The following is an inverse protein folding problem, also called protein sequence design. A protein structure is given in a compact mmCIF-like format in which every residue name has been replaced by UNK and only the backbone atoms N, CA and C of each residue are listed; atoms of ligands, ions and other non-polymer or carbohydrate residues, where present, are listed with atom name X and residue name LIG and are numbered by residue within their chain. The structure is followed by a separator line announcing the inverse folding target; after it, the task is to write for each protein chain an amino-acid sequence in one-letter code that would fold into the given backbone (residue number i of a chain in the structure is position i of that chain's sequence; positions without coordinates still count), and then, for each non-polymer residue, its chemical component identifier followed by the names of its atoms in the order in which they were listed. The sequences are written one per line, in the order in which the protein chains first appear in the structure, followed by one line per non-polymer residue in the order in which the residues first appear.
data_IF_875159483130
#
_entry.id   IF_875159483130
#
_cell.length_a   1.000
_cell.length_b   1.000
_cell.length_c   1.000
_cell.angle_alpha   90.00
_cell.angle_beta   90.00
_cell.angle_gamma   90.00
#
_symmetry.space_group_name_H-M   'P 1'
#
loop_
_entity.id
_entity.type
_entity.pdbx_description
1 polymer ?
#
# COMPACT_ATOMS: atom_id res chain seq x y z
N UNK A 1 4.64 -2.17 -14.86
CA UNK A 1 3.99 -3.40 -14.86
C UNK A 1 5.49 -4.08 -15.13
N UNK A 2 5.49 -5.33 -14.97
CA UNK A 2 7.01 -6.49 -15.25
C UNK A 2 6.50 -8.13 -15.25
N UNK A 3 7.57 -8.81 -16.14
CA UNK A 3 7.30 -10.36 -15.97
C UNK A 3 7.07 -10.59 -14.37
N UNK A 4 5.93 -11.62 -13.75
CA UNK A 4 5.91 -11.93 -12.42
C UNK A 4 4.96 -11.29 -11.96
N UNK A 5 4.64 -9.94 -12.32
CA UNK A 5 3.60 -8.97 -11.42
C UNK A 5 2.46 -9.74 -12.06
N UNK A 6 0.89 -9.11 -10.71
CA UNK A 6 0.17 -9.61 -11.14
C UNK A 6 -1.28 -8.52 -11.19
N UNK A 7 -1.06 -8.82 -12.25
CA UNK A 7 -2.69 -8.06 -12.92
C UNK A 7 -4.13 -8.00 -13.32
N UNK A 8 -4.95 -7.21 -13.18
CA UNK A 8 -6.20 -7.37 -13.53
C UNK A 8 -6.86 -6.56 -15.09
N UNK A 9 -7.31 -7.38 -15.52
CA UNK A 9 -7.91 -6.98 -16.96
C UNK A 9 -9.02 -5.55 -16.41
N UNK A 10 -8.80 -4.97 -16.97
CA UNK A 10 -9.61 -3.42 -17.01
C UNK A 10 -10.41 -2.64 -18.04
N UNK A 11 -10.02 -3.36 -19.53
CA UNK A 11 -10.76 -3.63 -20.54
C UNK A 11 -10.63 -4.39 -21.78
N UNK A 12 -10.78 -4.76 -23.38
CA UNK A 12 -10.64 -5.39 -24.12
C UNK A 12 -10.20 -4.53 -25.64
N UNK A 13 -10.20 -3.28 -25.45
CA UNK A 13 -10.33 -2.19 -26.60
C UNK A 13 -9.36 -2.20 -27.26
N UNK A 14 -7.99 -2.71 -26.73
CA UNK A 14 -6.63 -2.30 -27.52
C UNK A 14 -6.05 -3.41 -27.87
N UNK A 15 -6.36 -4.08 -27.71
CA UNK A 15 -5.23 -5.33 -28.24
C UNK A 15 -5.83 -5.61 -29.79
N UNK A 16 -5.34 -5.12 -30.83
CA UNK A 16 -5.41 -5.14 -32.07
C UNK A 16 -4.84 -6.54 -33.35
N UNK A 17 -5.55 -7.22 -33.95
CA UNK A 17 -5.08 -8.09 -34.95
C UNK A 17 -3.89 -7.66 -35.92
N UNK A 18 -2.21 -8.59 -35.76
CA UNK A 18 -1.29 -7.63 -36.56
C UNK A 18 -1.32 -7.24 -38.53
N UNK A 19 -2.62 -8.14 -38.81
CA UNK A 19 -2.38 -7.88 -40.28
C UNK A 19 -3.61 -6.78 -40.53
N UNK A 20 -4.91 -6.96 -39.89
CA UNK A 20 -6.33 -6.44 -39.68
C UNK A 20 -5.78 -5.19 -39.57
N UNK A 21 -5.25 -4.52 -38.64
CA UNK A 21 -5.34 -3.75 -36.94
C UNK A 21 -6.26 -3.80 -36.34
N UNK A 22 -7.59 -4.54 -37.44
CA UNK A 22 -8.73 -4.21 -36.06
C UNK A 22 -8.59 -4.86 -34.54
N UNK A 23 -9.28 -4.19 -33.48
CA UNK A 23 -9.87 -4.65 -32.58
C UNK A 23 -9.79 -6.16 -32.17
N UNK A 24 -9.12 -7.04 -31.46
CA UNK A 24 -10.03 -8.58 -31.82
C UNK A 24 -11.11 -8.42 -30.68
N UNK A 25 -12.06 -9.12 -31.18
CA UNK A 25 -13.09 -9.18 -29.88
C UNK A 25 -12.87 -10.45 -29.07
N UNK A 26 -12.55 -10.34 -27.95
CA UNK A 26 -12.96 -11.13 -26.51
C UNK A 26 -13.66 -11.33 -25.90
N UNK A 27 -13.69 -12.48 -25.05
CA UNK A 27 -14.48 -12.86 -24.21
C UNK A 27 -14.82 -11.65 -23.21
N UNK A 28 -16.12 -11.16 -22.83
CA UNK A 28 -15.99 -10.52 -21.68
C UNK A 28 -16.01 -10.29 -20.68
N UNK A 29 -16.12 -11.72 -20.60
CA UNK A 29 -16.00 -12.07 -19.16
C UNK A 29 -14.41 -12.05 -18.50
N UNK A 30 -13.41 -11.79 -19.34
CA UNK A 30 -11.76 -11.42 -19.25
C UNK A 30 -12.02 -10.47 -18.13
N UNK A 31 -12.84 -9.36 -18.56
CA UNK A 31 -12.70 -8.29 -17.71
C UNK A 31 -13.16 -8.43 -15.97
N UNK A 32 -11.99 -7.96 -15.08
CA UNK A 32 -11.57 -8.81 -13.57
C UNK A 32 -11.34 -9.60 -13.38
N UNK A 33 -11.00 -10.37 -14.17
CA UNK A 33 -10.34 -11.29 -14.01
C UNK A 33 -8.62 -10.74 -13.56
N UNK A 34 -7.99 -11.48 -12.97
CA UNK A 34 -6.29 -11.67 -12.04
C UNK A 34 -5.94 -12.33 -12.67
N UNK A 35 -4.61 -12.05 -13.27
CA UNK A 35 -3.47 -13.48 -13.56
C UNK A 35 -2.31 -12.79 -13.78
N UNK A 36 -0.77 -13.48 -13.69
CA UNK A 36 0.48 -13.36 -13.51
C UNK A 36 0.77 -12.90 -15.30
N UNK A 37 1.96 -12.06 -15.12
CA UNK A 37 2.06 -11.75 -16.38
C UNK A 37 3.49 -13.09 -16.05
N UNK A 38 3.50 -13.86 -17.53
CA UNK A 38 4.64 -14.81 -17.56
C UNK A 38 5.55 -13.75 -18.55
N UNK A 39 5.30 -13.75 -19.88
CA UNK A 39 6.22 -12.71 -20.68
C UNK A 39 5.57 -11.46 -21.00
N UNK A 40 6.08 -10.51 -21.85
CA UNK A 40 5.72 -9.19 -22.50
C UNK A 40 6.81 -8.61 -23.43
N UNK A 41 6.18 -9.18 -24.70
CA UNK A 41 7.06 -8.74 -25.95
C UNK A 41 6.28 -7.62 -26.39
N UNK A 42 7.39 -6.69 -26.78
CA UNK A 42 6.78 -5.52 -27.67
C UNK A 42 5.07 -4.97 -27.14
N UNK A 43 5.35 -4.40 -26.38
CA UNK A 43 3.95 -4.01 -25.61
C UNK A 43 2.82 -5.47 -25.37
N UNK A 44 2.90 -5.99 -25.37
CA UNK A 44 2.37 -7.65 -25.94
C UNK A 44 2.53 -8.09 -24.02
N UNK A 45 1.31 -8.42 -23.55
CA UNK A 45 1.61 -8.81 -22.20
C UNK A 45 0.80 -10.26 -22.58
N UNK A 46 1.88 -11.82 -22.26
CA UNK A 46 1.14 -12.74 -21.81
C UNK A 46 0.53 -13.13 -20.49
N UNK A 47 -0.30 -13.05 -20.27
CA UNK A 47 -0.89 -13.37 -19.00
C UNK A 47 -1.44 -14.88 -18.52
N UNK A 48 -0.87 -15.43 -17.21
CA UNK A 48 -1.85 -16.61 -17.06
C UNK A 48 -2.83 -16.31 -16.02
N UNK A 49 -3.73 -16.99 -16.22
CA UNK A 49 -4.86 -16.78 -15.43
C UNK A 49 -5.03 -17.75 -14.01
N UNK A 50 -5.72 -17.71 -12.83
CA UNK A 50 -5.61 -18.78 -12.06
C UNK A 50 -6.23 -20.18 -12.36
N UNK A 51 -6.88 -20.43 -13.66
CA UNK A 51 -7.41 -21.42 -14.41
C UNK A 51 -6.41 -22.41 -15.19
N UNK A 52 -5.43 -21.74 -15.10
CA UNK A 52 -4.07 -22.12 -16.32
C UNK A 52 -4.55 -21.80 -17.30
N UNK A 53 -5.49 -20.97 -17.95
CA UNK A 53 -5.37 -20.39 -19.24
C UNK A 53 -4.54 -19.12 -19.14
N UNK A 54 -4.02 -19.09 -20.85
CA UNK A 54 -2.82 -17.91 -21.55
C UNK A 54 -3.66 -17.26 -21.92
N UNK A 55 -3.34 -15.67 -21.80
CA UNK A 55 -4.03 -15.18 -22.33
C UNK A 55 -3.28 -13.70 -22.97
N UNK A 56 -3.68 -13.16 -23.83
CA UNK A 56 -2.67 -11.90 -24.66
C UNK A 56 -3.44 -10.60 -24.42
N UNK A 57 -2.67 -9.46 -23.92
CA UNK A 57 -3.31 -8.40 -23.90
C UNK A 57 -1.99 -7.30 -24.16
N UNK A 58 -3.01 -6.05 -24.62
CA UNK A 58 -2.45 -4.70 -24.97
C UNK A 58 -2.05 -4.18 -23.46
N UNK A 59 -0.76 -4.05 -23.01
CA UNK A 59 -0.57 -3.29 -21.25
C UNK A 59 -1.67 -2.19 -20.89
N UNK A 60 -2.49 -1.65 -21.89
CA UNK A 60 -3.37 -0.39 -21.69
C UNK A 60 -4.65 -1.43 -20.77
N UNK A 61 -4.63 -2.55 -21.58
CA UNK A 61 -5.53 -3.34 -20.80
C UNK A 61 -6.03 -3.59 -19.60
N UNK A 62 -4.72 -3.64 -18.69
CA UNK A 62 -4.29 -4.20 -17.79
C UNK A 62 -3.87 -2.81 -16.87
N UNK A 63 -3.81 -3.43 -15.28
CA UNK A 63 -3.86 -3.02 -14.44
C UNK A 63 -2.82 -3.65 -13.28
N UNK A 64 -2.00 -3.19 -12.16
CA UNK A 64 -1.57 -4.01 -11.42
C UNK A 64 -2.49 -4.32 -10.75
N UNK A 65 -2.63 -5.51 -9.68
CA UNK A 65 -3.47 -5.95 -9.01
C UNK A 65 -2.63 -6.60 -7.92
N UNK A 66 -2.22 -5.30 -7.05
CA UNK A 66 -1.52 -5.68 -5.79
C UNK A 66 -2.43 -6.48 -4.60
N UNK A 67 -1.45 -7.17 -4.07
CA UNK A 67 -2.55 -7.85 -3.07
C UNK A 67 -1.75 -7.24 -2.03
N UNK A 68 -2.43 -6.48 -0.93
CA UNK A 68 -1.71 -5.48 0.01
C UNK A 68 -1.33 -6.71 1.66
N UNK A 69 -0.12 -6.73 1.56
CA UNK A 69 0.59 -7.46 2.55
C UNK A 69 0.45 -7.36 3.97
N UNK A 70 -0.25 -8.09 4.13
CA UNK A 70 -0.47 -7.97 6.15
C UNK A 70 0.79 -8.28 6.76
N UNK A 71 1.49 -7.10 7.50
CA UNK A 71 2.46 -7.11 8.30
C UNK A 71 2.54 -6.62 9.66
N UNK A 72 3.21 -7.35 10.67
CA UNK A 72 3.43 -6.77 11.76
C UNK A 72 4.56 -5.57 12.14
N UNK A 73 3.51 -4.35 12.95
CA UNK A 73 5.36 -3.52 12.77
C UNK A 73 4.79 -2.77 14.28
N UNK A 74 5.99 -2.63 14.70
CA UNK A 74 6.30 -2.19 15.86
C UNK A 74 6.24 -0.92 16.20
N UNK A 75 5.12 0.05 16.42
CA UNK A 75 4.68 1.35 16.85
C UNK A 75 5.26 1.78 17.93
N UNK A 76 6.50 3.01 17.57
CA UNK A 76 6.59 3.41 19.17
C UNK A 76 7.08 4.56 19.21
N UNK A 77 5.93 5.27 20.31
CA UNK A 77 5.77 6.39 20.50
C UNK A 77 6.95 7.25 20.67
N UNK A 78 7.28 8.26 20.04
CA UNK A 78 8.88 9.23 20.34
C UNK A 78 8.60 10.19 20.84
N UNK A 79 8.03 10.89 20.70
CA UNK A 79 7.40 12.75 20.65
C UNK A 79 6.24 12.98 20.58
N UNK A 80 5.44 13.94 21.75
CA UNK A 80 4.65 14.87 21.05
C UNK A 80 4.63 16.16 20.06
N UNK A 81 3.73 16.23 19.38
CA UNK A 81 3.39 17.13 18.98
C UNK A 81 2.54 19.10 18.83
N UNK A 82 3.03 19.82 19.06
CA UNK A 82 2.36 21.05 18.91
C UNK A 82 2.36 21.87 17.38
N UNK A 83 1.27 22.29 16.45
CA UNK A 83 0.80 22.51 15.20
C UNK A 83 1.94 21.99 14.12
N UNK A 84 2.41 20.74 14.09
CA UNK A 84 2.88 19.80 13.29
C UNK A 84 4.31 19.80 13.26
N UNK A 85 5.26 20.58 14.30
CA UNK A 85 6.24 19.87 15.19
C UNK A 85 6.42 19.58 16.39
N UNK A 86 7.26 18.73 15.89
CA UNK A 86 7.65 17.75 17.62
C UNK A 86 7.78 18.75 18.33
N UNK A 87 7.70 18.69 19.42
CA UNK A 87 8.06 19.71 21.22
C UNK A 87 9.47 18.90 21.70
N UNK A 88 9.98 17.53 21.06
CA UNK A 88 11.12 17.25 21.14
C UNK A 88 12.36 17.36 21.39
N UNK A 89 13.57 17.60 22.94
CA UNK A 89 14.28 18.95 23.24
C UNK A 89 13.75 20.21 23.51
N UNK A 90 12.38 20.64 23.68
CA UNK A 90 11.55 22.04 24.14
C UNK A 90 11.96 21.79 25.76
N UNK A 91 11.09 23.21 26.13
CA UNK A 91 10.56 23.23 27.65
C UNK A 91 9.09 22.84 27.38
N UNK A 92 8.74 22.78 26.75
CA UNK A 92 7.52 21.80 26.86
C UNK A 92 7.80 20.36 26.68
N UNK A 93 8.17 19.85 26.30
CA UNK A 93 9.07 18.49 26.81
C UNK A 93 8.85 17.91 28.12
N UNK A 94 9.67 18.54 28.78
CA UNK A 94 9.61 18.68 30.11
C UNK A 94 8.13 18.30 30.58
N UNK A 95 7.35 19.03 30.34
CA UNK A 95 6.17 19.00 30.74
C UNK A 95 4.86 18.12 30.69
N UNK A 96 4.88 17.81 29.16
CA UNK A 96 4.30 16.49 28.62
C UNK A 96 4.97 15.07 28.59
N UNK A 97 6.37 15.22 28.88
CA UNK A 97 7.03 13.90 28.61
C UNK A 97 6.64 13.30 30.74
N UNK A 98 5.97 14.10 31.57
CA UNK A 98 6.18 13.29 32.74
C UNK A 98 5.20 12.55 32.70
N UNK A 99 5.15 11.50 33.00
CA UNK A 99 4.35 10.35 33.42
C UNK A 99 3.72 9.12 32.61
N UNK A 100 4.42 8.06 32.94
CA UNK A 100 3.44 6.68 32.29
C UNK A 100 3.37 6.54 30.61
N UNK A 101 4.72 6.97 29.65
CA UNK A 101 4.99 5.81 29.23
C UNK A 101 6.71 5.58 29.98
N UNK A 102 7.18 5.63 31.63
CA UNK A 102 7.90 5.66 31.50
C UNK A 102 8.70 3.96 31.40
N UNK A 103 8.25 3.52 30.50
CA UNK A 103 9.55 2.11 30.03
C UNK A 103 8.96 1.82 28.64
N UNK A 104 8.51 2.88 27.82
CA UNK A 104 8.80 3.12 25.78
C UNK A 104 6.99 1.69 25.87
N UNK A 105 5.82 2.03 25.61
CA UNK A 105 4.97 0.91 24.84
C UNK A 105 5.14 1.21 23.45
N UNK A 106 5.36 -0.22 23.19
CA UNK A 106 5.18 -0.60 21.92
C UNK A 106 3.85 -1.02 21.47
N UNK A 107 3.16 -0.62 20.58
CA UNK A 107 1.58 -0.79 19.99
C UNK A 107 1.93 -1.81 18.83
N UNK A 108 1.45 -2.80 19.09
CA UNK A 108 1.43 -3.67 17.25
C UNK A 108 0.22 -3.64 16.81
N UNK A 109 0.59 -2.90 15.72
CA UNK A 109 -0.65 -2.71 14.41
C UNK A 109 -0.53 -4.01 13.02
N UNK A 110 -1.18 -3.94 12.58
CA UNK A 110 -1.05 -4.42 11.30
C UNK A 110 -1.37 -3.52 10.47
N UNK A 111 -0.86 -3.05 9.69
CA UNK A 111 -1.38 -1.97 8.71
C UNK A 111 -0.80 -3.24 6.68
N UNK A 112 -1.66 -2.53 5.68
CA UNK A 112 -1.57 -3.04 5.06
C UNK A 112 -0.53 -2.47 3.62
N UNK A 113 0.27 -3.00 3.10
CA UNK A 113 1.50 -2.01 2.39
C UNK A 113 1.73 -2.68 1.07
N UNK A 114 1.76 -2.39 0.05
CA UNK A 114 2.65 -2.74 -1.24
C UNK A 114 3.87 -3.32 -0.95
N UNK A 115 4.57 -3.76 -2.40
CA UNK A 115 5.94 -4.16 -2.56
C UNK A 115 6.65 -2.91 -2.35
N UNK A 116 5.97 -1.76 -3.26
CA UNK A 116 6.85 -0.95 -3.26
C UNK A 116 7.66 0.45 -2.19
N UNK A 117 6.32 0.03 -1.30
CA UNK A 117 6.25 0.68 0.37
C UNK A 117 7.33 -0.08 0.69
N UNK A 118 7.15 -1.50 0.95
CA UNK A 118 7.88 -2.23 2.03
C UNK A 118 9.51 -1.62 1.56
N UNK A 119 9.92 -1.76 0.34
CA UNK A 119 11.37 -1.28 0.03
C UNK A 119 11.07 0.03 0.19
N UNK A 120 10.36 0.87 0.29
CA UNK A 120 10.48 2.30 0.29
C UNK A 120 11.25 2.71 2.12
N UNK A 121 10.39 1.53 2.99
CA UNK A 121 10.62 1.92 4.24
C UNK A 121 11.77 0.91 4.72
N UNK A 122 11.86 -0.01 4.09
CA UNK A 122 13.49 -0.51 4.39
C UNK A 122 14.87 0.26 4.16
N UNK A 123 14.90 1.06 2.64
CA UNK A 123 15.78 2.03 2.35
C UNK A 123 15.58 3.32 3.29
N UNK A 124 14.18 3.96 3.80
CA UNK A 124 14.01 5.24 4.63
C UNK A 124 15.38 4.40 5.76
N UNK A 125 14.65 3.52 6.21
CA UNK A 125 15.38 2.92 7.83
C UNK A 125 16.79 2.93 7.58
N UNK A 126 17.43 2.45 6.38
CA UNK A 126 18.98 2.41 6.42
C UNK A 126 19.63 3.80 6.85
N UNK A 127 18.46 4.70 6.15
CA UNK A 127 19.37 6.44 6.41
C UNK A 127 18.90 7.14 7.43
N UNK A 128 18.23 5.91 8.68
CA UNK A 128 17.93 6.53 9.74
C UNK A 128 16.29 6.63 10.12
N UNK A 129 15.70 7.07 9.08
CA UNK A 129 14.12 7.80 8.74
C UNK A 129 13.22 6.26 9.48
N UNK A 130 12.37 7.08 10.11
CA UNK A 130 11.69 5.70 10.84
C UNK A 130 10.12 6.53 10.65
N UNK A 131 9.31 5.98 10.59
CA UNK A 131 7.83 6.20 10.42
C UNK A 131 7.32 7.11 11.65
N UNK A 132 6.72 7.95 12.06
CA UNK A 132 6.17 8.49 13.17
C UNK A 132 4.72 8.41 13.37
N UNK A 133 4.14 8.08 14.32
CA UNK A 133 2.58 7.94 14.44
C UNK A 133 2.21 8.95 15.37
N UNK A 134 0.98 9.76 15.10
CA UNK A 134 0.65 11.20 15.90
C UNK A 134 -0.77 10.26 17.02
N UNK A 135 -0.27 10.10 18.03
CA UNK A 135 -1.20 9.85 19.02
C UNK A 135 -2.59 11.08 18.69
N UNK A 136 -3.84 11.03 18.51
CA UNK A 136 -4.75 11.83 18.80
C UNK A 136 -5.84 11.34 19.92
N UNK A 137 -6.06 12.09 21.11
CA UNK A 137 -6.96 11.90 22.23
C UNK A 137 -8.23 12.49 21.48
N UNK A 138 -9.68 12.23 21.00
CA UNK A 138 -10.42 12.73 21.16
C UNK A 138 -11.94 13.01 22.09
N UNK A 139 -11.55 14.16 22.04
CA UNK A 139 -12.43 15.01 23.09
C UNK A 139 -13.45 14.69 23.35
N UNK A 140 -14.06 13.68 23.11
CA UNK A 140 -15.68 13.24 22.59
C UNK A 140 -15.76 12.34 23.27
N UNK A 141 -14.62 11.49 23.59
CA UNK A 141 -14.57 10.00 24.24
C UNK A 141 -14.57 10.39 25.88
N UNK A 142 -13.69 11.63 25.92
CA UNK A 142 -13.78 12.01 27.67
C UNK A 142 -15.00 11.73 28.47
N UNK A 143 -15.40 11.24 28.39
CA UNK A 143 -16.89 10.41 29.58
C UNK A 143 -16.83 10.91 30.98
N UNK A 144 -15.73 12.28 31.36
CA UNK A 144 -15.87 13.03 32.55
C UNK A 144 -17.10 14.17 32.45
N UNK A 145 -17.62 14.40 31.21
CA UNK A 145 -18.09 15.71 31.12
C UNK A 145 -19.75 14.69 31.74
N UNK A 146 -19.74 13.61 31.75
CA UNK A 146 -21.49 13.38 31.99
C UNK A 146 -21.81 13.11 33.73
N UNK A 147 -20.95 13.93 34.42
CA UNK A 147 -21.14 13.49 35.65
C UNK A 147 -21.14 14.80 36.25
N UNK A 148 -22.20 15.37 36.15
CA UNK A 148 -22.68 16.05 37.15
C UNK A 148 -24.34 16.61 36.96
#
# INVERSE_FOLDING_TARGET
MKVGNRVRVKSLDFFTDSITKEVVKRDKKLIGMEGNIRDINLGIFKVEFDDGKVEYFDGRELELAERLKVVNVDMSFVSWQKGGKSIYGTEAEERYFVGDFRRGCIFKGTIELDDEEIERMKAAEKEGIRAVFDVFVRAEDDRRKNRR
#
